data_IF_450088421119
#
_entry.id   IF_450088421119
#
_cell.length_a   1.000
_cell.length_b   1.000
_cell.length_c   1.000
_cell.angle_alpha   90.00
_cell.angle_beta   90.00
_cell.angle_gamma   90.00
#
_symmetry.space_group_name_H-M   'P 1'
#
loop_
_entity.id
_entity.type
_entity.pdbx_description
1 polymer ?
#
# COMPACT_ATOMS: atom_id res chain seq x y z
N UNK A 1 12.72 -44.11 6.79
CA UNK A 1 12.55 -43.89 5.58
C UNK A 1 10.73 -43.66 5.19
N UNK A 2 10.00 -44.91 5.58
CA UNK A 2 8.74 -43.98 5.15
C UNK A 2 8.08 -43.03 5.87
N UNK A 3 8.79 -42.61 7.09
CA UNK A 3 8.08 -41.09 7.52
C UNK A 3 9.01 -39.62 6.82
N UNK A 4 10.16 -39.93 6.73
CA UNK A 4 10.70 -38.96 5.90
C UNK A 4 9.53 -38.87 4.13
N UNK A 5 9.44 -39.84 3.86
CA UNK A 5 8.90 -39.72 2.51
C UNK A 5 7.50 -39.00 2.49
N UNK A 6 6.98 -38.96 4.04
CA UNK A 6 5.45 -38.30 4.54
C UNK A 6 6.20 -37.01 4.78
N UNK A 7 7.18 -36.33 4.78
CA UNK A 7 7.40 -35.22 4.85
C UNK A 7 7.71 -34.38 3.98
N UNK A 8 8.42 -35.03 3.01
CA UNK A 8 8.63 -34.47 1.71
C UNK A 8 7.66 -34.67 1.19
N UNK A 9 6.36 -35.39 1.18
CA UNK A 9 5.08 -35.13 0.17
C UNK A 9 4.46 -33.73 0.82
N UNK A 10 4.32 -33.73 2.32
CA UNK A 10 3.64 -32.52 2.32
C UNK A 10 4.54 -31.04 1.71
N UNK A 11 5.92 -30.98 1.92
CA UNK A 11 6.26 -30.07 1.53
C UNK A 11 6.10 -29.34 -0.09
N UNK A 12 5.75 -30.71 -0.90
CA UNK A 12 5.31 -30.14 -2.42
C UNK A 12 3.84 -30.02 -2.96
N UNK A 13 2.87 -29.48 -1.60
CA UNK A 13 1.67 -29.22 -1.94
C UNK A 13 1.42 -27.68 -1.28
N UNK A 14 2.43 -27.18 -1.46
CA UNK A 14 2.20 -25.10 -1.29
C UNK A 14 2.34 -24.55 -2.30
N UNK A 15 1.55 -25.36 -3.58
CA UNK A 15 1.23 -24.28 -4.80
C UNK A 15 0.50 -23.31 -3.91
N UNK A 16 0.92 -22.11 -3.66
CA UNK A 16 0.18 -20.90 -3.25
C UNK A 16 -0.49 -20.05 -4.84
N UNK A 17 -1.83 -20.19 -4.80
CA UNK A 17 -2.38 -19.10 -5.72
C UNK A 17 -1.67 -17.81 -5.62
N UNK A 18 -1.07 -17.11 -5.85
CA UNK A 18 -0.27 -15.59 -5.82
C UNK A 18 -1.59 -14.77 -6.28
N UNK A 19 -1.98 -13.83 -6.02
CA UNK A 19 -2.73 -12.85 -6.59
C UNK A 19 -2.41 -12.17 -7.51
N UNK A 20 -2.73 -12.17 -8.92
CA UNK A 20 -1.82 -10.61 -9.35
C UNK A 20 -3.11 -9.74 -9.65
N UNK A 21 -2.64 -8.75 -9.72
CA UNK A 21 -3.14 -7.31 -10.21
C UNK A 21 -4.24 -7.08 -11.68
N UNK A 22 -4.23 -8.04 -12.52
CA UNK A 22 -4.66 -8.26 -13.42
C UNK A 22 -5.79 -8.96 -13.49
N UNK A 23 -6.11 -9.71 -12.15
CA UNK A 23 -6.96 -10.67 -11.90
C UNK A 23 -8.29 -9.92 -11.88
N UNK A 24 -8.32 -8.41 -11.43
CA UNK A 24 -9.01 -7.24 -10.98
C UNK A 24 -10.13 -6.57 -12.15
N UNK A 25 -8.99 -6.84 -13.90
CA UNK A 25 -9.47 -6.00 -14.73
C UNK A 25 -10.92 -5.98 -15.20
N UNK A 26 -12.03 -6.69 -15.08
CA UNK A 26 -13.01 -6.55 -14.93
C UNK A 26 -13.86 -6.47 -14.28
N UNK A 27 -13.21 -5.26 -12.71
CA UNK A 27 -13.91 -5.30 -11.67
C UNK A 27 -14.39 -3.52 -12.28
N UNK A 28 -15.00 -3.23 -11.51
CA UNK A 28 -15.97 -1.80 -12.01
C UNK A 28 -16.47 -1.22 -10.63
N UNK A 29 -16.06 0.03 -10.18
CA UNK A 29 -16.01 0.94 -11.13
C UNK A 29 -14.03 0.93 -11.37
N UNK A 30 -14.22 1.25 -12.14
CA UNK A 30 -12.01 1.55 -12.35
C UNK A 30 -11.43 2.40 -11.83
N UNK A 31 -10.83 1.94 -11.37
CA UNK A 31 -9.51 3.04 -10.04
C UNK A 31 -8.45 3.78 -11.57
N UNK A 32 -8.58 5.28 -11.40
CA UNK A 32 -7.80 5.79 -11.73
C UNK A 32 -7.19 6.73 -10.52
N UNK A 33 -5.91 6.30 -10.64
CA UNK A 33 -5.38 7.02 -9.09
C UNK A 33 -4.83 8.71 -9.63
N UNK A 34 -4.80 8.83 -10.36
CA UNK A 34 -4.81 10.69 -10.88
C UNK A 34 -5.85 11.29 -10.32
N UNK A 35 -6.81 10.53 -11.20
CA UNK A 35 -8.42 11.23 -10.61
C UNK A 35 -8.86 11.13 -9.90
N UNK A 36 -8.38 10.02 -8.79
CA UNK A 36 -9.32 9.88 -7.48
C UNK A 36 -8.36 10.79 -6.73
N UNK A 37 -7.15 10.51 -6.24
CA UNK A 37 -6.28 11.39 -5.66
C UNK A 37 -6.03 12.74 -5.84
N UNK A 38 -6.31 13.30 -7.06
CA UNK A 38 -6.41 14.60 -7.68
C UNK A 38 -7.32 15.76 -6.17
N UNK A 39 -6.98 16.46 -5.80
CA UNK A 39 -7.77 17.44 -5.05
C UNK A 39 -7.33 17.11 -3.48
N UNK A 40 -8.61 17.17 -3.05
CA UNK A 40 -8.18 16.60 -1.20
C UNK A 40 -8.93 15.55 -1.00
N UNK A 41 -8.38 14.40 -0.24
CA UNK A 41 -8.49 12.98 0.31
C UNK A 41 -7.96 12.81 1.93
N UNK A 42 -9.24 12.47 2.59
CA UNK A 42 -8.72 11.78 3.92
C UNK A 42 -8.75 10.79 4.27
N UNK A 43 -7.69 10.04 5.15
CA UNK A 43 -8.00 8.61 5.63
C UNK A 43 -7.98 8.32 7.00
N UNK A 44 -8.56 7.35 7.45
CA UNK A 44 -8.29 6.60 8.53
C UNK A 44 -7.69 5.42 8.64
N UNK A 45 -6.16 5.44 9.16
CA UNK A 45 -5.69 3.97 9.35
C UNK A 45 -5.36 3.55 10.75
N UNK A 46 -5.16 2.10 10.49
CA UNK A 46 -4.21 1.60 11.75
C UNK A 46 -3.02 0.69 11.58
N UNK A 47 -1.90 0.31 12.47
CA UNK A 47 -1.32 -0.30 12.02
C UNK A 47 -1.12 -1.73 12.60
N UNK A 48 -0.99 -2.83 13.21
CA UNK A 48 -0.60 -3.96 13.16
C UNK A 48 0.03 -4.71 13.74
N UNK A 49 0.70 -5.27 14.75
CA UNK A 49 1.92 -6.44 14.45
C UNK A 49 1.03 -7.39 13.63
N UNK A 50 2.41 -8.85 13.97
CA UNK A 50 2.01 -10.11 13.28
C UNK A 50 0.72 -11.01 14.55
N UNK A 51 0.58 -10.57 15.32
CA UNK A 51 -0.81 -11.28 16.25
C UNK A 51 -1.43 -10.33 16.13
N UNK A 52 -2.01 -9.79 14.71
CA UNK A 52 -3.29 -8.66 14.58
C UNK A 52 -3.45 -7.55 16.03
N UNK A 53 -2.78 -7.08 17.05
CA UNK A 53 -2.83 -6.55 18.18
C UNK A 53 -2.72 -5.00 17.37
N UNK A 54 -3.47 -3.93 17.20
CA UNK A 54 -3.41 -2.92 16.74
C UNK A 54 -2.11 -2.07 18.01
N UNK A 55 -1.37 -1.39 16.72
CA UNK A 55 -0.11 -0.47 17.81
C UNK A 55 -0.54 0.68 17.75
N UNK A 56 -0.86 1.00 16.73
CA UNK A 56 -1.26 2.61 16.32
C UNK A 56 -2.77 3.17 15.74
N UNK A 57 -2.80 4.19 15.65
CA UNK A 57 -3.62 4.22 14.78
C UNK A 57 -3.76 6.08 14.47
N UNK A 58 -4.08 6.32 12.91
CA UNK A 58 -3.86 7.69 12.61
C UNK A 58 -4.69 8.10 11.55
N UNK A 59 -4.82 9.41 11.25
CA UNK A 59 -5.82 10.37 10.61
C UNK A 59 -4.51 10.57 9.61
N UNK A 60 -5.01 10.86 8.15
CA UNK A 60 -3.98 11.29 7.14
C UNK A 60 -4.70 12.61 5.86
N UNK A 61 -4.15 13.60 5.99
CA UNK A 61 -5.07 14.30 4.86
C UNK A 61 -3.89 14.51 4.13
N UNK A 62 -4.01 14.02 2.60
CA UNK A 62 -3.96 13.93 1.70
C UNK A 62 -4.35 15.39 0.63
N UNK A 63 -3.18 16.01 0.17
CA UNK A 63 -3.43 16.94 -1.21
C UNK A 63 -2.69 16.47 -2.64
N UNK A 64 -3.43 16.47 -3.10
CA UNK A 64 -2.77 15.60 -4.62
C UNK A 64 -3.39 16.65 -5.79
N UNK A 65 -2.07 16.91 -6.43
CA UNK A 65 -1.98 17.68 -7.32
C UNK A 65 -1.59 17.14 -9.19
N UNK A 66 -1.81 17.23 -10.26
CA UNK A 66 -1.78 16.35 -11.17
C UNK A 66 -0.66 18.15 -12.51
N UNK A 67 0.46 17.28 -12.67
CA UNK A 67 1.01 18.26 -13.56
C UNK A 67 1.64 17.19 -14.52
N UNK A 68 0.81 17.23 -16.43
CA UNK A 68 1.47 15.94 -17.02
C UNK A 68 1.31 14.60 -16.13
N UNK A 69 2.09 14.28 -16.95
CA UNK A 69 2.11 12.78 -16.41
C UNK A 69 2.83 12.64 -14.73
N UNK A 70 2.95 13.45 -14.02
CA UNK A 70 2.95 13.44 -12.31
C UNK A 70 2.40 13.62 -11.55
N UNK A 71 1.49 12.78 -10.90
CA UNK A 71 0.57 13.05 -9.72
C UNK A 71 1.65 13.43 -8.11
N UNK A 72 1.32 13.96 -7.41
CA UNK A 72 2.32 14.92 -6.57
C UNK A 72 1.19 14.56 -5.26
N UNK A 73 1.21 14.00 -4.57
CA UNK A 73 0.66 13.65 -3.43
C UNK A 73 1.43 14.08 -1.83
N UNK A 74 0.85 15.16 -1.03
CA UNK A 74 1.16 15.38 -0.40
C UNK A 74 0.36 15.47 1.12
N UNK A 75 1.43 14.19 1.50
CA UNK A 75 0.21 13.34 3.13
C UNK A 75 0.80 13.91 4.54
N UNK A 76 -0.23 14.38 4.90
CA UNK A 76 0.15 14.74 6.54
C UNK A 76 -0.78 13.73 7.61
N UNK A 77 0.21 12.84 7.92
CA UNK A 77 -0.17 12.22 9.38
C UNK A 77 -0.28 12.43 10.72
N UNK A 78 -1.07 12.03 11.05
CA UNK A 78 -1.25 12.55 12.81
C UNK A 78 -1.57 11.29 13.38
N UNK A 79 -0.78 10.69 14.29
CA UNK A 79 -1.47 9.55 14.83
C UNK A 79 -1.90 9.52 16.13
N UNK A 80 -2.37 8.95 16.79
CA UNK A 80 -3.22 8.80 18.20
C UNK A 80 -2.15 8.81 19.25
N UNK A 81 -0.82 8.88 19.48
CA UNK A 81 0.47 9.41 20.27
C UNK A 81 0.88 10.72 20.00
N UNK A 82 0.28 11.54 19.17
CA UNK A 82 0.46 12.98 18.90
C UNK A 82 1.65 12.87 18.21
N UNK A 83 1.99 11.79 17.49
CA UNK A 83 3.28 12.06 16.57
C UNK A 83 2.83 12.60 15.15
N UNK A 84 3.91 13.27 14.23
CA UNK A 84 3.31 14.04 12.96
C UNK A 84 4.15 13.74 12.01
N UNK A 85 3.70 13.48 11.01
CA UNK A 85 4.91 12.42 9.99
C UNK A 85 4.03 13.12 8.22
N UNK A 86 4.71 13.77 7.63
CA UNK A 86 4.82 14.01 6.64
C UNK A 86 5.88 13.45 5.10
N UNK A 87 4.64 13.43 4.06
CA UNK A 87 4.95 12.19 3.18
C UNK A 87 5.04 13.22 1.91
N UNK A 88 5.70 13.26 0.67
CA UNK A 88 5.49 14.07 -0.38
C UNK A 88 5.67 12.86 -1.43
N UNK A 89 4.99 12.29 -2.28
CA UNK A 89 5.55 11.25 -3.49
C UNK A 89 4.89 12.23 -4.37
N UNK A 90 6.04 11.37 -5.38
CA UNK A 90 5.87 12.22 -6.83
C UNK A 90 5.79 11.01 -7.90
N UNK A 91 4.33 10.29 -8.41
CA UNK A 91 3.92 9.29 -8.67
C UNK A 91 3.90 9.77 -10.33
N UNK A 92 4.66 9.19 -10.96
CA UNK A 92 4.97 9.39 -12.63
C UNK A 92 4.58 8.12 -13.78
N UNK A 93 3.04 8.38 -14.13
CA UNK A 93 2.49 7.90 -15.01
C UNK A 93 3.81 7.38 -15.99
N UNK A 94 3.93 5.99 -16.64
CA UNK A 94 4.76 5.11 -17.09
C UNK A 94 4.10 4.49 -18.72
N UNK A 95 3.47 3.99 -18.09
CA UNK A 95 2.49 3.07 -19.54
C UNK A 95 0.46 3.71 -18.52
N UNK A 96 -0.11 2.71 -19.78
CA UNK A 96 -1.68 3.01 -19.66
C UNK A 96 -1.92 2.28 -17.89
N UNK A 97 -1.24 1.55 -17.43
CA UNK A 97 -1.74 0.63 -16.09
C UNK A 97 -0.79 0.62 -15.51
N UNK A 98 0.79 1.14 -15.27
CA UNK A 98 1.73 0.93 -14.36
C UNK A 98 2.48 2.79 -14.48
N UNK A 99 2.95 2.51 -13.37
CA UNK A 99 3.55 3.55 -12.52
C UNK A 99 4.70 3.69 -11.70
N UNK A 100 5.73 4.83 -11.37
CA UNK A 100 7.10 4.67 -10.56
C UNK A 100 6.64 6.08 -9.69
N UNK A 101 7.34 5.58 -8.44
CA UNK A 101 7.15 6.47 -7.63
C UNK A 101 8.56 6.66 -6.46
N UNK A 102 8.47 8.40 -6.47
CA UNK A 102 9.37 8.43 -5.32
C UNK A 102 9.20 9.15 -4.10
N UNK A 103 9.21 9.29 -3.10
CA UNK A 103 9.10 9.94 -2.10
C UNK A 103 10.99 10.01 -0.74
N UNK A 104 10.83 10.81 -0.05
CA UNK A 104 11.98 10.95 0.95
C UNK A 104 12.71 9.81 1.47
N UNK A 105 12.06 9.48 2.17
CA UNK A 105 12.15 8.10 2.97
C UNK A 105 11.88 7.03 2.32
N UNK A 106 11.68 6.45 1.14
CA UNK A 106 11.34 5.51 0.18
C UNK A 106 13.60 5.26 -0.52
N UNK A 107 13.40 4.02 -0.02
CA UNK A 107 14.92 3.50 -0.92
C UNK A 107 14.23 2.91 -2.05
N UNK A 108 14.89 3.63 -3.24
CA UNK A 108 15.33 3.24 -4.64
C UNK A 108 13.45 4.14 -5.39
N UNK A 109 12.61 2.98 -6.11
CA UNK A 109 11.67 3.74 -6.86
C UNK A 109 10.24 2.69 -6.62
N UNK A 110 9.46 3.28 -5.81
CA UNK A 110 7.92 2.64 -5.48
C UNK A 110 7.70 2.37 -7.40
N UNK A 111 6.90 0.86 -7.09
CA UNK A 111 6.34 0.34 -8.69
C UNK A 111 4.62 -0.04 -8.45
N UNK A 112 4.00 0.94 -9.12
CA UNK A 112 2.83 0.58 -9.48
C UNK A 112 2.19 -0.28 -10.56
N UNK A 113 0.77 -0.90 -10.15
CA UNK A 113 0.06 -1.69 -11.55
C UNK A 113 -1.39 -1.27 -11.26
N UNK A 114 -1.97 -0.83 -12.10
CA UNK A 114 -3.43 -0.74 -12.06
C UNK A 114 -4.21 -1.82 -12.67
N UNK A 115 -5.61 -2.46 -12.61
CA UNK A 115 -6.61 -3.50 -13.24
C UNK A 115 -7.99 -3.10 -12.50
N UNK A 116 -8.88 -2.70 -13.54
CA UNK A 116 -10.23 -2.82 -12.99
C UNK A 116 -10.60 -2.12 -11.63
N UNK A 117 -11.09 -2.16 -10.23
CA UNK A 117 -10.86 -1.41 -9.45
C UNK A 117 -9.91 -1.68 -7.99
N UNK A 118 -8.50 -2.69 -8.64
CA UNK A 118 -7.41 -2.23 -7.88
C UNK A 118 -6.20 -1.75 -8.09
N UNK A 119 -5.66 -1.44 -7.66
CA UNK A 119 -3.93 -0.87 -7.51
C UNK A 119 -2.99 -1.63 -6.48
N UNK A 120 -2.09 -1.98 -7.23
CA UNK A 120 -0.82 -2.94 -6.15
C UNK A 120 0.16 -1.99 -6.29
N UNK A 121 0.78 -1.26 -5.01
CA UNK A 121 1.91 -0.08 -4.92
C UNK A 121 2.97 -0.86 -4.13
N UNK A 122 3.78 -1.26 -4.79
CA UNK A 122 5.29 -1.86 -4.10
C UNK A 122 6.79 -0.82 -3.82
N UNK A 123 7.19 -0.65 -2.56
CA UNK A 123 8.43 0.14 -2.33
C UNK A 123 9.13 -0.09 -1.01
N UNK A 124 10.13 0.05 -0.55
CA UNK A 124 10.66 -0.30 0.37
C UNK A 124 11.23 1.27 0.80
N UNK A 125 11.54 1.27 2.57
CA UNK A 125 10.96 2.52 3.48
C UNK A 125 12.35 2.12 4.66
N UNK A 126 12.68 2.92 5.38
CA UNK A 126 13.00 2.83 6.28
C UNK A 126 12.23 3.26 7.36
N UNK A 127 11.47 2.13 8.65
CA UNK A 127 10.62 2.45 9.30
C UNK A 127 11.55 2.30 10.64
N UNK A 128 11.40 3.45 11.19
CA UNK A 128 11.95 3.85 12.73
C UNK A 128 10.80 2.60 13.60
N UNK A 129 11.18 1.82 14.02
CA UNK A 129 10.14 1.44 15.33
C UNK A 129 11.36 0.56 16.69
N UNK A 130 11.26 0.71 18.13
CA UNK A 130 11.64 0.73 19.29
C UNK A 130 13.75 0.97 19.18
N UNK A 131 13.27 2.47 18.71
CA UNK A 131 14.77 3.10 18.74
C UNK A 131 15.60 2.28 17.86
N UNK A 132 15.42 1.50 16.55
CA UNK A 132 16.15 0.90 15.87
C UNK A 132 15.42 1.46 13.97
N UNK A 133 16.33 1.51 13.17
CA UNK A 133 15.90 1.45 11.81
C UNK A 133 15.84 0.52 11.24
N UNK A 134 14.31 0.07 10.41
CA UNK A 134 14.19 -1.06 10.02
C UNK A 134 14.08 -1.08 8.62
N UNK A 135 14.72 -1.70 7.03
CA UNK A 135 14.23 -1.36 5.98
C UNK A 135 13.22 -2.77 5.46
N UNK A 136 11.82 -1.80 5.88
CA UNK A 136 11.08 -2.72 5.84
C UNK A 136 10.27 -3.22 3.69
N UNK A 137 9.59 -3.94 3.27
CA UNK A 137 9.22 -3.87 2.19
C UNK A 137 7.62 -3.96 2.18
N UNK A 138 7.27 -2.69 1.26
CA UNK A 138 5.65 -2.46 1.30
C UNK A 138 5.02 -3.35 0.20
N UNK A 139 4.13 -3.99 0.53
CA UNK A 139 3.17 -4.75 -0.53
C UNK A 139 1.68 -3.90 -0.29
N UNK A 140 1.37 -2.81 -1.01
CA UNK A 140 -0.26 -2.10 -1.07
C UNK A 140 -1.02 -2.23 -1.88
N UNK A 141 -2.37 -2.75 -1.75
CA UNK A 141 -3.24 -3.20 -2.00
C UNK A 141 -4.50 -2.16 -2.00
N UNK A 142 -5.11 -1.19 -3.24
CA UNK A 142 -6.16 -0.30 -2.75
C UNK A 142 -7.47 -1.00 -3.65
N UNK A 143 -8.64 -0.74 -3.30
CA UNK A 143 -9.13 -1.53 -3.85
C UNK A 143 -10.64 -0.31 -3.66
N UNK A 144 -10.91 -0.02 -5.02
CA UNK A 144 -11.74 1.29 -5.04
C UNK A 144 -13.51 0.53 -4.80
N UNK A 145 -14.00 1.05 -4.00
CA UNK A 145 -15.61 0.41 -3.33
C UNK A 145 -16.74 1.33 -4.29
N UNK A 146 -15.97 3.05 -4.29
CA UNK A 146 -17.31 3.58 -4.79
C UNK A 146 -16.43 4.76 -5.61
N UNK A 147 -17.13 6.19 -6.29
CA UNK A 147 -16.56 6.86 -6.73
C UNK A 147 -15.84 7.79 -5.23
N UNK A 148 -16.05 7.53 -4.40
CA UNK A 148 -15.33 8.39 -3.04
C UNK A 148 -14.71 7.46 -2.05
N UNK A 149 -15.09 6.01 -1.73
CA UNK A 149 -14.56 5.32 -1.19
C UNK A 149 -13.32 4.02 -1.57
N UNK A 150 -12.22 4.06 -0.86
CA UNK A 150 -10.82 3.60 -1.27
C UNK A 150 -10.65 2.96 0.03
N UNK A 151 -10.57 1.58 -0.10
CA UNK A 151 -9.72 0.56 0.98
C UNK A 151 -8.15 0.56 0.23
N UNK A 152 -7.51 0.58 1.65
CA UNK A 152 -6.08 0.18 1.23
C UNK A 152 -5.28 -0.74 2.35
N UNK A 153 -5.03 -1.65 1.83
CA UNK A 153 -4.28 -3.35 2.70
C UNK A 153 -2.60 -3.01 2.45
N UNK A 154 -1.90 -2.93 3.38
CA UNK A 154 -0.54 -2.92 3.24
C UNK A 154 -0.25 -4.04 4.16
N UNK A 155 0.94 -5.31 3.70
CA UNK A 155 2.01 -5.92 4.22
C UNK A 155 3.34 -5.76 4.26
N UNK A 156 3.75 -5.47 5.31
CA UNK A 156 5.18 -5.30 5.83
C UNK A 156 5.62 -5.81 5.96
N UNK A 157 6.88 -6.29 4.99
CA UNK A 157 7.63 -7.37 5.21
C UNK A 157 9.02 -7.35 5.53
N UNK A 158 10.01 -7.93 6.27
CA UNK A 158 11.24 -7.73 6.61
C UNK A 158 11.61 -9.30 6.65
N UNK A 159 12.61 -9.74 5.32
CA UNK A 159 13.26 -10.74 4.55
C UNK A 159 12.00 -11.91 3.91
N UNK A 160 11.27 -11.18 3.29
CA UNK A 160 10.13 -12.14 2.98
C UNK A 160 9.09 -12.30 3.31
N UNK A 161 8.94 -12.12 5.06
CA UNK A 161 8.19 -12.64 6.59
C UNK A 161 7.32 -11.58 6.26
N UNK A 162 6.33 -11.34 6.26
CA UNK A 162 5.29 -10.27 7.40
C UNK A 162 5.46 -9.75 8.42
N UNK A 163 5.84 -8.68 8.93
CA UNK A 163 6.15 -8.30 10.21
C UNK A 163 5.05 -7.13 11.00
N UNK A 164 4.11 -6.87 10.23
CA UNK A 164 3.09 -6.21 10.37
C UNK A 164 1.91 -5.80 9.29
N UNK A 165 1.22 -4.85 9.00
CA UNK A 165 0.07 -4.86 8.54
C UNK A 165 -0.25 -3.29 8.65
N UNK A 166 -0.89 -2.48 7.44
CA UNK A 166 -1.28 -1.57 7.92
C UNK A 166 -2.74 -1.45 6.72
N UNK A 167 -3.36 -0.66 7.13
CA UNK A 167 -5.29 -0.58 6.53
C UNK A 167 -5.48 0.39 7.10
N UNK A 168 -5.84 1.26 5.79
CA UNK A 168 -6.33 2.49 5.37
C UNK A 168 -7.71 2.41 4.71
N UNK A 169 -8.49 3.24 5.45
CA UNK A 169 -10.19 3.86 4.62
C UNK A 169 -9.72 5.33 4.25
N UNK A 170 -9.96 5.18 2.79
CA UNK A 170 -9.70 6.72 2.20
C UNK A 170 -10.91 7.02 2.12
N UNK A 171 -11.60 8.83 2.19
CA UNK A 171 -12.56 8.79 1.26
C UNK A 171 -12.46 10.11 0.62
N UNK A 172 -12.81 10.23 -0.48
CA UNK A 172 -12.35 11.36 -1.28
C UNK A 172 -12.99 12.75 -1.37
N UNK A 173 -12.71 13.83 -1.19
CA UNK A 173 -13.85 14.86 -0.47
C UNK A 173 -14.42 15.22 -2.03
N UNK A 174 -15.63 15.23 -2.61
CA UNK A 174 -16.00 15.72 -3.57
C UNK A 174 -16.67 17.16 -3.03
N UNK A 175 -15.76 18.15 -3.25
CA UNK A 175 -16.32 19.83 -3.01
C UNK A 175 -16.42 19.77 -4.75
#
# INVERSE_FOLDING_TARGET
MKRILTLCLMLVMLTGCSTEVTDYRHQQPSLDIFQYFQGKTEAWGMVQDRSGKQLRRFHVDITGNVIGDTLTLNEHFVYDDGEQQQRVWHIRRIAADRYEGTAGDIEGVATGQAAGNAFNWRYSMNVKADGRTWLLHFDDWMYLQDGTHLFNKTEMKKFGITVGTVTLFFTRNTQ
#
